data_IF_202124167844
#
_entry.id   IF_202124167844
#
_cell.length_a   1.000
_cell.length_b   1.000
_cell.length_c   1.000
_cell.angle_alpha   90.00
_cell.angle_beta   90.00
_cell.angle_gamma   90.00
#
_symmetry.space_group_name_H-M   'P 1'
#
loop_
_entity.id
_entity.type
_entity.pdbx_description
1 polymer ?
#
# COMPACT_ATOMS: atom_id res chain seq x y z
N UNK A 1 -8.79 0.44 -11.40
CA UNK A 1 -7.46 0.34 -11.47
C UNK A 1 -7.04 1.36 -12.59
N UNK A 2 -7.54 1.30 -13.86
CA UNK A 2 -6.78 2.16 -15.24
C UNK A 2 -6.75 3.85 -14.22
N UNK A 3 -7.85 4.45 -13.56
CA UNK A 3 -7.97 5.75 -13.33
C UNK A 3 -6.79 6.11 -12.07
N UNK A 4 -6.21 4.53 -11.17
CA UNK A 4 -5.52 5.17 -10.01
C UNK A 4 -4.13 5.45 -11.01
N UNK A 5 -4.03 4.56 -11.96
CA UNK A 5 -2.84 4.42 -12.65
C UNK A 5 -2.87 5.66 -13.59
N UNK A 6 -3.62 6.31 -13.92
CA UNK A 6 -3.50 7.49 -14.47
C UNK A 6 -3.55 8.87 -13.83
N UNK A 7 -3.88 9.01 -12.54
CA UNK A 7 -3.42 9.63 -11.65
C UNK A 7 -2.01 9.54 -11.02
N UNK A 8 -1.57 8.14 -11.10
CA UNK A 8 0.26 7.97 -10.68
C UNK A 8 0.89 8.51 -12.08
N UNK A 9 0.39 8.47 -13.09
CA UNK A 9 0.89 9.04 -14.44
C UNK A 9 1.12 10.64 -14.22
N UNK A 10 0.64 11.00 -13.52
CA UNK A 10 0.22 12.45 -13.37
C UNK A 10 -1.04 12.85 -14.62
N UNK A 11 -1.60 11.94 -15.16
CA UNK A 11 -3.07 12.67 -15.78
C UNK A 11 -4.12 12.99 -14.79
N UNK A 12 -4.88 14.02 -15.09
CA UNK A 12 -6.01 14.78 -14.60
C UNK A 12 -7.41 14.85 -14.94
N UNK A 13 -7.09 15.78 -16.18
CA UNK A 13 -8.37 16.66 -16.84
C UNK A 13 -7.85 16.44 -18.11
N UNK A 14 -6.52 16.08 -18.70
CA UNK A 14 -5.98 15.81 -19.50
C UNK A 14 -6.66 14.63 -20.76
N UNK A 15 -7.28 14.64 -22.31
CA UNK A 15 -7.51 13.42 -22.59
C UNK A 15 -6.13 12.65 -22.97
N UNK A 16 -6.70 11.52 -22.95
CA UNK A 16 -5.56 10.27 -23.01
C UNK A 16 -5.54 10.02 -24.35
N UNK A 17 -4.50 10.13 -25.27
CA UNK A 17 -4.72 9.44 -26.73
C UNK A 17 -4.96 8.64 -26.66
N UNK A 18 -5.45 7.94 -28.02
CA UNK A 18 -5.81 6.52 -28.17
C UNK A 18 -4.11 5.61 -28.41
N UNK A 19 -2.97 6.13 -28.55
CA UNK A 19 -1.93 5.52 -28.54
C UNK A 19 -1.49 4.96 -26.69
N UNK A 20 -1.96 6.20 -26.13
CA UNK A 20 -1.64 6.07 -24.42
C UNK A 20 -2.50 4.44 -24.10
N UNK A 21 -4.06 4.92 -24.46
CA UNK A 21 -5.37 4.07 -24.18
C UNK A 21 -5.01 2.55 -24.47
N UNK A 22 -4.21 2.63 -25.87
CA UNK A 22 -3.47 1.14 -26.26
C UNK A 22 -2.35 0.85 -25.49
N UNK A 23 -1.64 1.30 -25.39
CA UNK A 23 -0.11 1.23 -24.55
C UNK A 23 -0.52 0.70 -22.76
N UNK A 24 -1.95 1.78 -22.54
CA UNK A 24 -2.41 1.21 -20.82
C UNK A 24 -2.88 -0.31 -21.06
N UNK A 25 -3.41 -0.46 -21.99
CA UNK A 25 -4.46 -1.88 -22.32
C UNK A 25 -3.39 -3.15 -22.06
N UNK A 26 -2.62 -2.78 -23.16
CA UNK A 26 -1.32 -3.94 -23.49
C UNK A 26 -0.62 -4.10 -21.83
N UNK A 27 -0.29 -3.07 -21.02
CA UNK A 27 0.68 -2.81 -19.95
C UNK A 27 0.07 -3.72 -18.38
N UNK A 28 -1.61 -3.14 -18.77
CA UNK A 28 -2.51 -4.05 -17.82
C UNK A 28 -2.61 -5.48 -18.31
N UNK A 29 -2.56 -5.42 -19.21
CA UNK A 29 -2.36 -7.47 -19.82
C UNK A 29 -1.38 -7.78 -19.03
N UNK A 30 -0.23 -7.29 -19.59
CA UNK A 30 1.10 -7.99 -19.07
C UNK A 30 1.56 -7.93 -17.40
N UNK A 31 0.71 -6.32 -16.64
CA UNK A 31 1.36 -6.71 -15.09
C UNK A 31 0.13 -7.48 -14.59
N UNK A 32 -1.02 -8.03 -15.15
CA UNK A 32 -1.87 -9.01 -14.96
C UNK A 32 -1.51 -10.59 -14.69
N UNK A 33 -0.57 -10.87 -15.96
CA UNK A 33 0.24 -12.07 -16.55
C UNK A 33 1.08 -12.51 -15.72
N UNK A 34 2.25 -11.16 -14.86
CA UNK A 34 3.66 -11.35 -14.78
C UNK A 34 3.25 -11.04 -13.14
N UNK A 35 2.12 -10.65 -13.20
CA UNK A 35 1.75 -10.67 -11.27
C UNK A 35 1.37 -11.91 -10.56
N UNK A 36 2.06 -11.89 -9.05
CA UNK A 36 1.60 -13.32 -8.49
C UNK A 36 1.73 -12.59 -7.35
N UNK A 37 -0.04 -12.50 -6.93
CA UNK A 37 -0.57 -11.73 -5.42
C UNK A 37 -0.19 -12.82 -4.73
N UNK A 38 0.36 -12.55 -3.63
CA UNK A 38 0.35 -13.01 -2.05
C UNK A 38 0.62 -12.20 -1.35
N UNK A 39 -0.20 -12.80 -0.27
CA UNK A 39 -0.61 -11.88 1.13
C UNK A 39 -0.27 -12.78 2.29
N UNK A 40 -0.38 -12.02 3.71
CA UNK A 40 -0.13 -12.85 4.52
C UNK A 40 -0.43 -11.89 5.82
N UNK A 41 -1.02 -11.96 6.58
CA UNK A 41 -2.01 -11.31 8.04
C UNK A 41 -1.76 -12.11 9.39
N UNK A 42 -1.89 -11.24 10.45
CA UNK A 42 -1.99 -12.06 11.78
C UNK A 42 -2.76 -11.31 12.59
N UNK A 43 -3.43 -11.58 13.22
CA UNK A 43 -3.96 -10.61 14.38
C UNK A 43 -3.92 -10.80 15.84
N UNK A 44 -3.67 -9.24 16.77
CA UNK A 44 -2.92 -8.73 17.47
C UNK A 44 -4.18 -8.15 18.53
N UNK A 45 -3.77 -8.49 19.83
CA UNK A 45 -4.67 -7.49 20.68
C UNK A 45 -3.63 -6.21 20.91
N UNK A 46 -4.33 -5.38 21.31
CA UNK A 46 -3.88 -3.60 21.40
C UNK A 46 -3.60 -3.37 22.79
N UNK A 47 -2.68 -2.70 23.59
CA UNK A 47 -2.43 -2.04 24.89
C UNK A 47 -2.50 -1.07 24.22
N UNK A 48 -3.39 0.11 25.23
CA UNK A 48 -3.54 1.48 25.02
C UNK A 48 -3.04 2.04 26.83
N UNK A 49 -2.12 2.82 26.06
CA UNK A 49 -1.54 3.47 27.33
C UNK A 49 0.16 2.55 27.62
N UNK A 50 1.62 2.85 26.87
CA UNK A 50 1.12 3.49 25.54
C UNK A 50 0.43 2.80 24.61
N UNK A 51 0.19 3.01 23.32
CA UNK A 51 0.01 2.42 22.09
C UNK A 51 1.07 1.01 21.67
N UNK A 52 0.24 -0.43 21.86
CA UNK A 52 1.21 -1.12 21.14
C UNK A 52 1.10 -2.76 21.28
N UNK A 53 1.86 -3.15 20.93
CA UNK A 53 1.40 -4.75 20.48
C UNK A 53 2.31 -5.70 21.68
N UNK A 54 1.59 -5.83 22.45
CA UNK A 54 2.54 -6.39 24.00
C UNK A 54 3.07 -7.82 23.32
N UNK A 55 2.48 -8.83 23.07
CA UNK A 55 2.57 -10.14 22.67
C UNK A 55 3.91 -10.08 21.40
N UNK A 56 4.30 -9.11 20.81
CA UNK A 56 5.37 -9.23 19.73
C UNK A 56 6.57 -7.61 20.37
N UNK A 57 6.21 -6.73 21.36
CA UNK A 57 7.46 -5.93 21.78
C UNK A 57 7.37 -4.90 20.42
N UNK A 58 6.10 -4.58 19.70
CA UNK A 58 5.83 -3.26 19.20
C UNK A 58 5.26 -2.57 19.81
N UNK A 59 5.99 -1.80 19.75
CA UNK A 59 5.34 0.34 20.28
C UNK A 59 4.80 0.73 18.75
N UNK A 60 3.83 1.01 19.24
CA UNK A 60 2.61 2.13 18.12
C UNK A 60 2.70 3.38 18.50
N UNK A 61 2.72 3.86 19.52
CA UNK A 61 3.00 5.05 19.98
C UNK A 61 3.11 6.42 19.18
N UNK A 62 2.42 6.43 18.28
CA UNK A 62 2.61 7.62 17.60
C UNK A 62 1.51 8.71 16.68
N UNK A 63 1.37 9.81 16.89
CA UNK A 63 0.01 10.26 16.56
C UNK A 63 -0.92 10.22 15.98
N UNK A 64 -0.43 9.05 14.51
CA UNK A 64 -1.01 8.84 13.78
C UNK A 64 -1.92 7.96 13.53
N UNK A 65 -1.51 6.80 14.89
CA UNK A 65 -1.66 5.49 14.98
C UNK A 65 -2.74 5.89 16.37
N UNK A 66 -2.22 6.08 17.01
CA UNK A 66 -2.88 6.79 18.43
C UNK A 66 -4.66 7.43 17.84
N UNK A 67 -4.53 8.18 16.84
CA UNK A 67 -5.80 8.44 16.35
C UNK A 67 -6.66 7.32 15.58
N UNK A 68 -5.87 6.90 14.77
CA UNK A 68 -6.55 5.63 13.93
C UNK A 68 -6.78 4.31 14.96
N UNK A 69 -6.34 4.05 16.07
CA UNK A 69 -6.36 2.75 16.68
C UNK A 69 -7.17 3.14 18.12
N UNK A 70 -7.84 4.29 18.10
CA UNK A 70 -8.05 4.79 20.10
C UNK A 70 -9.16 3.98 20.51
N UNK A 71 -10.17 3.41 19.27
CA UNK A 71 -11.05 2.74 19.72
C UNK A 71 -11.34 1.23 19.06
N UNK A 72 -10.17 0.69 18.80
CA UNK A 72 -9.60 -0.57 18.41
C UNK A 72 -8.86 -1.35 19.54
N UNK A 73 -9.54 -2.67 19.80
CA UNK A 73 -9.48 -3.71 20.63
C UNK A 73 -7.95 -4.72 20.10
N UNK A 74 -8.29 -4.66 18.75
CA UNK A 74 -7.35 -5.57 18.37
C UNK A 74 -7.10 -4.51 17.04
N UNK A 75 -5.61 -5.30 16.05
CA UNK A 75 -5.36 -5.16 14.72
C UNK A 75 -4.73 -6.36 13.95
N UNK A 76 -4.74 -5.90 12.70
CA UNK A 76 -4.20 -6.68 12.03
C UNK A 76 -2.93 -6.22 11.64
N UNK A 77 -1.57 -6.91 11.40
CA UNK A 77 -0.61 -6.41 10.62
C UNK A 77 -0.74 -7.70 9.28
N UNK A 78 -0.79 -6.84 8.55
CA UNK A 78 -0.66 -7.67 6.84
C UNK A 78 0.63 -6.89 6.23
N UNK A 79 0.57 -8.39 4.95
CA UNK A 79 2.07 -7.67 4.62
C UNK A 79 1.55 -8.35 2.78
N UNK A 80 1.43 -8.09 2.04
CA UNK A 80 1.21 -8.19 0.26
C UNK A 80 2.03 -7.81 -0.68
N UNK A 81 2.67 -8.67 -1.63
CA UNK A 81 3.41 -8.33 -3.05
C UNK A 81 2.82 -9.16 -4.57
N UNK A 82 2.76 -8.52 -5.32
CA UNK A 82 2.88 -8.81 -6.60
C UNK A 82 4.22 -9.97 -7.15
N UNK A 83 4.98 -10.14 -6.31
CA UNK A 83 5.94 -10.72 -6.43
C UNK A 83 7.13 -10.53 -7.49
N UNK A 84 8.46 -11.18 -7.37
CA UNK A 84 9.91 -10.53 -8.72
C UNK A 84 9.49 -10.68 -9.82
N UNK A 85 8.34 -11.29 -10.43
CA UNK A 85 7.96 -11.50 -11.68
C UNK A 85 7.40 -10.13 -12.54
N UNK A 86 6.60 -9.56 -11.77
CA UNK A 86 6.69 -8.30 -12.57
C UNK A 86 7.52 -7.35 -12.43
N UNK A 87 8.12 -7.17 -11.00
CA UNK A 87 9.53 -6.55 -11.10
C UNK A 87 10.88 -6.50 -12.43
N UNK A 88 10.87 -7.75 -12.52
CA UNK A 88 11.60 -7.89 -13.76
C UNK A 88 11.03 -7.36 -14.80
N UNK A 89 10.15 -7.48 -15.03
CA UNK A 89 9.12 -7.30 -16.49
C UNK A 89 9.23 -5.86 -16.65
N UNK A 90 9.32 -5.23 -15.57
CA UNK A 90 9.65 -3.42 -15.35
C UNK A 90 10.96 -2.97 -15.97
N UNK A 91 11.80 -3.98 -15.20
CA UNK A 91 13.15 -3.31 -15.35
C UNK A 91 13.10 -3.64 -16.70
N UNK A 92 13.15 -5.06 -17.57
CA UNK A 92 13.48 -5.20 -18.72
C UNK A 92 13.18 -4.28 -19.75
N UNK A 93 11.84 -3.32 -19.70
CA UNK A 93 11.39 -2.58 -20.27
C UNK A 93 11.93 -0.97 -19.84
N UNK A 94 13.04 -0.77 -18.97
CA UNK A 94 13.59 0.39 -18.51
C UNK A 94 15.15 -0.03 -19.19
N UNK A 95 15.14 -0.95 -19.93
CA UNK A 95 16.69 -1.08 -20.88
C UNK A 95 16.34 -0.24 -22.43
N UNK A 96 15.08 -0.37 -22.83
CA UNK A 96 14.81 -0.33 -24.29
C UNK A 96 13.65 1.00 -24.54
N UNK A 97 12.69 0.84 -23.84
CA UNK A 97 11.31 1.34 -23.58
C UNK A 97 10.51 2.03 -22.32
N UNK A 98 11.35 3.15 -22.00
CA UNK A 98 11.51 3.90 -20.96
C UNK A 98 9.61 4.56 -20.39
N UNK A 99 9.09 4.92 -21.68
CA UNK A 99 7.58 5.08 -21.54
C UNK A 99 6.28 3.80 -21.33
N UNK A 100 6.82 2.60 -21.49
CA UNK A 100 6.06 1.53 -21.18
C UNK A 100 6.64 1.13 -19.72
N UNK A 101 7.76 0.75 -19.47
CA UNK A 101 8.01 0.96 -18.23
C UNK A 101 7.52 1.89 -17.12
N UNK A 102 7.00 3.15 -17.80
CA UNK A 102 6.84 4.18 -16.37
C UNK A 102 5.40 3.57 -16.33
N UNK A 103 4.35 3.14 -17.48
CA UNK A 103 2.88 2.67 -17.51
C UNK A 103 2.92 1.89 -16.36
N UNK A 104 3.54 0.39 -16.76
CA UNK A 104 3.84 -0.91 -16.05
C UNK A 104 3.84 -0.35 -14.44
N UNK A 105 4.83 0.44 -13.86
CA UNK A 105 4.87 1.03 -12.62
C UNK A 105 4.06 1.69 -12.11
N UNK A 106 3.66 2.46 -12.90
CA UNK A 106 2.14 2.97 -12.70
C UNK A 106 0.97 2.08 -12.75
N UNK A 107 0.54 0.98 -13.44
CA UNK A 107 -0.38 -0.04 -13.04
C UNK A 107 -0.14 -1.00 -11.90
N UNK A 108 0.91 -1.19 -11.96
CA UNK A 108 1.50 -2.10 -10.81
C UNK A 108 1.43 -1.72 -9.66
N UNK A 109 1.43 -0.66 -9.51
CA UNK A 109 0.92 0.26 -8.24
C UNK A 109 -0.53 0.01 -7.56
N UNK A 110 -1.00 1.30 -9.39
CA UNK A 110 -2.46 0.50 -8.57
C UNK A 110 -3.13 -0.88 -8.75
N UNK A 111 -2.65 -1.55 -9.06
CA UNK A 111 -2.76 -3.42 -9.11
C UNK A 111 -2.55 -3.93 -7.79
N UNK A 112 -1.62 -3.55 -7.17
CA UNK A 112 -1.46 -4.21 -6.17
C UNK A 112 -1.98 -3.69 -4.55
N UNK A 113 -2.56 -2.33 -4.60
CA UNK A 113 -3.41 -1.66 -3.81
C UNK A 113 -4.91 -1.87 -4.12
N UNK A 114 -5.09 -2.46 -5.25
CA UNK A 114 -6.81 -3.14 -5.31
C UNK A 114 -6.72 -4.44 -5.27
N UNK A 115 -5.69 -5.25 -5.32
CA UNK A 115 -5.51 -6.79 -5.33
C UNK A 115 -5.68 -6.96 -3.47
N UNK A 116 -4.79 -5.93 -2.46
CA UNK A 116 -4.92 -6.41 -1.03
C UNK A 116 -6.13 -5.73 -0.88
N UNK A 117 -6.71 -4.27 -1.25
CA UNK A 117 -8.16 -4.41 -0.99
C UNK A 117 -9.35 -5.42 -1.14
N UNK A 118 -8.90 -6.23 -2.19
CA UNK A 118 -10.04 -7.38 -2.51
C UNK A 118 -9.52 -8.37 -1.66
N UNK A 119 -7.69 -8.43 -1.31
CA UNK A 119 -7.94 -9.16 0.33
C UNK A 119 -8.47 -9.20 1.23
N UNK A 120 -8.41 -7.87 1.75
CA UNK A 120 -9.09 -7.37 2.95
C UNK A 120 -10.39 -7.61 3.09
N UNK A 121 -11.18 -7.23 1.91
CA UNK A 121 -12.70 -7.97 1.85
C UNK A 121 -13.14 -9.57 2.03
N UNK A 122 -12.06 -10.20 2.20
CA UNK A 122 -12.08 -12.00 2.21
C UNK A 122 -12.15 -11.73 3.47
N UNK A 123 -11.40 -11.34 4.66
CA UNK A 123 -11.47 -11.34 6.00
C UNK A 123 -12.21 -10.95 6.60
N UNK A 124 -13.67 -10.33 5.84
CA UNK A 124 -15.06 -10.76 6.59
C UNK A 124 -14.93 -9.22 8.31
N UNK A 125 -14.32 -8.57 8.15
CA UNK A 125 -14.15 -7.60 8.89
C UNK A 125 -15.49 -6.65 9.12
N UNK A 126 -16.44 -6.98 10.17
CA UNK A 126 -17.76 -5.94 9.96
C UNK A 126 -17.37 -4.29 10.51
N UNK A 127 -16.12 -4.36 11.09
CA UNK A 127 -15.96 -3.07 11.63
C UNK A 127 -14.12 -3.05 11.72
N UNK A 128 -13.92 -2.09 11.17
CA UNK A 128 -12.32 -2.13 10.66
C UNK A 128 -12.07 -0.52 10.18
N UNK A 129 -10.86 0.09 10.74
CA UNK A 129 -10.19 1.32 10.26
C UNK A 129 -9.56 1.25 8.39
N UNK A 130 -9.19 1.95 8.27
CA UNK A 130 -8.29 1.66 6.84
C UNK A 130 -6.82 1.08 7.22
N UNK A 131 -6.53 0.75 6.22
CA UNK A 131 -5.10 -0.02 6.19
C UNK A 131 -4.07 1.56 6.39
N UNK A 132 -3.22 1.07 7.39
CA UNK A 132 -2.24 2.04 7.30
C UNK A 132 -0.91 1.75 7.04
N UNK A 133 0.44 2.36 6.18
CA UNK A 133 1.60 1.72 6.23
C UNK A 133 2.41 2.47 6.86
N UNK A 134 3.86 1.78 7.24
CA UNK A 134 4.66 2.70 8.35
C UNK A 134 5.39 3.45 6.85
N UNK A 135 5.78 4.53 7.40
CA UNK A 135 6.36 5.82 7.04
C UNK A 135 5.50 7.05 6.45
N UNK A 136 4.12 6.92 6.70
CA UNK A 136 3.60 7.77 7.18
C UNK A 136 3.47 8.69 7.82
N UNK A 137 3.01 10.02 8.00
CA UNK A 137 2.31 11.09 9.02
C UNK A 137 3.33 10.70 10.65
N UNK A 138 4.48 10.90 10.23
CA UNK A 138 5.87 10.74 11.21
C UNK A 138 5.85 9.77 11.90
N UNK A 139 5.15 8.57 11.37
CA UNK A 139 5.13 6.97 11.71
C UNK A 139 6.62 6.51 10.75
N UNK A 140 7.65 5.93 11.67
CA UNK A 140 8.84 5.28 11.28
C UNK A 140 8.90 4.22 10.35
N UNK A 141 9.31 4.41 9.27
CA UNK A 141 9.00 2.84 7.85
C UNK A 141 10.00 1.68 9.04
N UNK A 142 10.90 1.96 10.17
CA UNK A 142 11.83 0.67 10.87
C UNK A 142 11.06 0.19 11.04
N UNK A 143 9.62 0.84 11.81
CA UNK A 143 8.52 -0.31 11.86
C UNK A 143 8.34 -1.74 11.44
N UNK A 144 8.34 -1.27 9.60
CA UNK A 144 7.86 -2.51 8.74
C UNK A 144 8.89 -3.58 8.91
N UNK A 145 10.18 -3.60 9.89
CA UNK A 145 11.18 -4.74 9.69
C UNK A 145 10.34 -5.67 11.05
N UNK A 146 9.83 -5.04 11.97
CA UNK A 146 8.93 -5.69 13.32
C UNK A 146 8.48 -6.55 12.71
N UNK A 147 7.40 -5.89 11.89
CA UNK A 147 6.49 -6.44 11.25
C UNK A 147 6.65 -8.09 9.99
N UNK A 148 7.66 -7.29 9.18
CA UNK A 148 8.15 -8.36 8.06
C UNK A 148 8.63 -9.73 9.22
N UNK A 149 9.50 -9.57 10.06
CA UNK A 149 9.69 -10.58 11.15
C UNK A 149 8.70 -11.35 11.96
N UNK A 150 7.97 -10.86 12.20
CA UNK A 150 6.76 -11.31 12.97
C UNK A 150 5.88 -11.90 11.78
N UNK A 151 5.31 -11.47 10.35
CA UNK A 151 4.86 -11.79 9.55
C UNK A 151 5.50 -13.27 8.75
N UNK A 152 7.25 -13.23 9.32
CA UNK A 152 7.65 -14.09 8.32
C UNK A 152 7.74 -13.83 6.74
N UNK A 153 7.55 -12.64 6.52
CA UNK A 153 7.36 -12.12 5.45
C UNK A 153 8.08 -12.68 3.53
N UNK A 154 9.27 -12.73 4.14
CA UNK A 154 10.50 -13.43 3.43
C UNK A 154 10.11 -14.56 3.09
N UNK A 155 9.98 -15.87 4.30
CA UNK A 155 9.95 -17.20 4.13
C UNK A 155 7.94 -17.26 3.43
N UNK A 156 7.24 -16.50 4.07
CA UNK A 156 6.02 -17.00 3.20
C UNK A 156 5.50 -16.49 2.21
N UNK A 157 6.03 -15.22 2.02
CA UNK A 157 5.31 -14.63 0.33
C UNK A 157 6.41 -13.78 -0.41
N UNK A 158 8.22 -14.07 0.03
CA UNK A 158 9.05 -13.24 -0.96
C UNK A 158 9.10 -12.15 -1.02
N UNK A 159 9.15 -11.04 0.21
CA UNK A 159 9.40 -10.29 0.48
C UNK A 159 10.63 -9.98 1.36
N UNK A 160 11.36 -9.40 0.56
CA UNK A 160 12.53 -8.64 1.51
C UNK A 160 13.11 -7.21 1.76
N UNK A 161 13.62 -6.81 3.11
CA UNK A 161 13.63 -5.41 3.30
C UNK A 161 15.03 -4.91 3.01
N UNK A 162 15.30 -4.20 2.21
CA UNK A 162 16.86 -3.12 2.46
C UNK A 162 17.34 -3.00 3.77
N UNK A 163 18.69 -2.42 3.57
CA UNK A 163 19.01 -1.10 4.85
C UNK A 163 18.28 -0.51 5.07
N UNK A 164 17.32 0.70 4.27
CA UNK A 164 16.92 1.74 4.14
C UNK A 164 15.29 0.87 4.66
N UNK A 165 14.65 0.08 5.01
CA UNK A 165 13.50 -0.35 4.81
C UNK A 165 12.61 -0.34 3.77
N UNK A 166 12.94 -0.56 2.49
CA UNK A 166 12.42 -0.50 1.71
C UNK A 166 12.07 -1.90 1.22
N UNK A 167 10.53 -2.02 1.00
CA UNK A 167 10.34 -3.80 0.07
C UNK A 167 10.78 -3.88 -1.17
N UNK A 168 11.31 -5.12 -1.25
CA UNK A 168 11.87 -5.74 -2.81
C UNK A 168 11.03 -6.98 -2.78
N UNK A 169 10.26 -6.93 -3.83
CA UNK A 169 10.01 -6.56 -4.70
C UNK A 169 9.36 -5.18 -3.99
N UNK A 170 9.49 -4.43 -5.10
CA UNK A 170 8.81 -2.16 -4.76
C UNK A 170 6.92 -2.60 -4.80
N UNK A 171 6.64 -3.74 -5.68
CA UNK A 171 4.82 -3.71 -5.67
C UNK A 171 5.08 -4.58 -4.46
N UNK A 172 4.88 -4.27 -3.34
CA UNK A 172 4.40 -4.76 -2.51
C UNK A 172 4.01 -4.00 -1.51
N UNK A 173 3.24 -4.32 0.05
CA UNK A 173 3.00 -3.75 0.94
C UNK A 173 2.98 -4.05 1.92
N UNK A 174 3.41 -3.17 3.62
CA UNK A 174 2.98 -3.78 4.80
C UNK A 174 1.97 -2.75 5.21
N UNK A 175 0.74 -3.05 6.24
CA UNK A 175 0.07 -2.23 6.78
C UNK A 175 -0.66 -2.72 8.08
N UNK A 176 -0.85 -1.52 8.97
CA UNK A 176 -1.56 -1.87 9.86
C UNK A 176 -3.15 -1.72 9.58
N UNK A 177 -4.59 -2.55 10.44
CA UNK A 177 -5.91 -2.09 10.39
C UNK A 177 -6.18 -2.58 11.65
N UNK A 178 -7.24 -1.50 12.61
CA UNK A 178 -7.66 -1.70 13.79
C UNK A 178 -8.61 -2.36 13.35
N UNK A 179 -8.99 -3.15 14.40
CA UNK A 179 -10.35 -4.10 14.70
C UNK A 179 -11.71 -3.25 15.68
N UNK A 180 -12.51 -3.30 15.27
CA UNK A 180 -13.72 -2.26 16.69
C UNK A 180 -14.20 -0.96 16.09
N UNK A 181 -13.40 -0.52 15.27
CA UNK A 181 -13.45 1.08 14.92
C UNK A 181 -14.03 1.58 13.30
N UNK A 182 -15.25 1.56 13.43
CA UNK A 182 -15.28 1.77 11.65
C UNK A 182 -15.77 3.19 11.18
N UNK A 183 -15.10 4.42 12.18
CA UNK A 183 -15.71 5.66 12.12
C UNK A 183 -14.34 6.32 11.06
N UNK A 184 -13.20 6.25 11.27
CA UNK A 184 -11.83 6.83 10.74
C UNK A 184 -11.91 6.60 9.49
N UNK A 185 -11.94 7.71 8.74
CA UNK A 185 -11.76 7.91 7.08
C UNK A 185 -10.23 8.84 6.95
N UNK A 186 -9.96 7.68 5.75
CA UNK A 186 -8.33 8.77 5.18
C UNK A 186 -9.02 10.04 4.95
N UNK A 187 -8.38 10.82 5.74
CA UNK A 187 -8.31 12.41 5.07
C UNK A 187 -7.43 13.14 4.66
N UNK A 188 -7.44 14.05 3.77
CA UNK A 188 -6.24 14.94 3.86
C UNK A 188 -5.81 15.56 4.42
N UNK A 189 -6.23 16.12 5.71
CA UNK A 189 -6.39 17.13 6.83
C UNK A 189 -5.02 16.98 7.49
N UNK A 190 -5.05 15.98 7.65
CA UNK A 190 -3.45 15.22 8.34
C UNK A 190 -2.36 14.61 8.12
N UNK A 191 -2.52 14.89 6.60
CA UNK A 191 -1.36 14.06 5.66
C UNK A 191 0.07 14.92 5.65
N UNK A 192 0.65 14.31 6.30
CA UNK A 192 2.09 14.90 6.30
C UNK A 192 2.88 15.65 4.59
N UNK A 193 2.06 15.28 3.83
CA UNK A 193 2.12 16.01 2.64
C UNK A 193 1.40 16.76 2.10
N UNK A 194 0.58 17.39 2.53
CA UNK A 194 -0.38 17.93 2.42
C UNK A 194 0.02 19.22 1.73
N UNK A 195 0.69 20.33 2.55
CA UNK A 195 1.45 21.60 2.14
C UNK A 195 2.02 21.01 0.57
N UNK A 196 3.07 20.21 0.34
CA UNK A 196 3.53 19.61 -1.51
C UNK A 196 2.48 18.46 -2.01
N UNK A 197 1.67 18.53 -1.74
CA UNK A 197 0.91 16.98 -2.48
C UNK A 197 0.51 17.96 -3.94
N UNK A 198 0.58 17.43 -4.89
CA UNK A 198 0.11 17.54 -6.17
C UNK A 198 -1.11 16.92 -6.27
N UNK A 199 -1.91 15.73 -5.39
CA UNK A 199 -3.19 15.94 -5.59
C UNK A 199 -3.99 17.35 -5.27
N UNK A 200 -3.62 17.42 -3.95
CA UNK A 200 -4.32 18.53 -3.45
C UNK A 200 -4.34 20.12 -4.15
N UNK A 201 -3.21 20.31 -4.83
CA UNK A 201 -2.62 21.35 -5.69
C UNK A 201 -3.38 21.36 -6.77
N UNK A 202 -4.14 20.17 -6.94
CA UNK A 202 -4.92 19.47 -8.24
C UNK A 202 -6.30 19.43 -7.60
N UNK A 203 -7.07 19.88 -6.84
CA UNK A 203 -8.08 19.85 -6.11
C UNK A 203 -8.66 17.86 -5.98
N UNK A 204 -7.54 17.07 -6.41
CA UNK A 204 -7.86 15.68 -6.09
C UNK A 204 -7.38 15.06 -5.08
N UNK A 205 -7.60 13.17 -4.80
CA UNK A 205 -7.08 12.98 -3.85
C UNK A 205 -6.25 11.49 -4.12
N UNK A 206 -5.45 11.03 -3.33
CA UNK A 206 -4.70 10.12 -3.51
C UNK A 206 -5.19 8.42 -3.59
N UNK A 207 -6.58 8.87 -2.70
CA UNK A 207 -7.14 7.50 -2.57
C UNK A 207 -8.40 7.56 -2.82
N UNK A 208 -9.24 6.53 -2.75
CA UNK A 208 -10.63 6.68 -3.03
C UNK A 208 -11.58 7.28 -2.28
N UNK A 209 -12.35 7.27 -2.62
CA UNK A 209 -13.44 8.01 -1.60
C UNK A 209 -14.87 7.06 -1.74
N UNK A 210 -15.28 6.10 -0.61
CA UNK A 210 -16.43 5.55 -0.69
C UNK A 210 -17.80 6.35 -0.13
#
# INVERSE_FOLDING_TARGET
MNEQALKYLGYMTQTITPEMEAMMEECTKEVEKYAEFKAVYETFTLAHQPLSIPAIDLNLDYPALNRLLENCSHCILIACTLGSGLERRIRYYGKFDQARMIVMDAIGSAYVESQCDAFEQTLNLSQRTYRFCPGYEQTPLSINRKIAKVLEIHKRIGIELSDGDLMIPQKSMIGIIGIGDSGHKKTCRDCVLKENCDFQRRNTRCYKID
#
